data_IF_459121399407
#
_entry.id   IF_459121399407
#
_cell.length_a   1.000
_cell.length_b   1.000
_cell.length_c   1.000
_cell.angle_alpha   90.00
_cell.angle_beta   90.00
_cell.angle_gamma   90.00
#
_symmetry.space_group_name_H-M   'P 1'
#
loop_
_entity.id
_entity.type
_entity.pdbx_description
1 polymer ?
#
# COMPACT_ATOMS: atom_id res chain seq x y z
N UNK A 1 -6.10 -27.64 -24.80
CA UNK A 1 -5.72 -25.77 -24.98
C UNK A 1 -4.72 -25.46 -23.84
N UNK A 2 -3.48 -25.44 -24.65
CA UNK A 2 -2.62 -24.88 -23.15
C UNK A 2 -3.14 -23.11 -23.96
N UNK A 3 -4.07 -22.91 -22.77
CA UNK A 3 -4.22 -21.12 -22.14
C UNK A 3 -2.98 -20.50 -22.53
N UNK A 4 -2.94 -19.30 -23.35
CA UNK A 4 -2.19 -18.27 -22.84
C UNK A 4 -1.83 -17.89 -21.79
N UNK A 5 -0.72 -18.32 -21.03
CA UNK A 5 -0.42 -17.85 -19.25
C UNK A 5 -0.09 -16.45 -19.52
N UNK A 6 -0.81 -15.63 -19.55
CA UNK A 6 -0.52 -14.09 -18.90
C UNK A 6 0.46 -14.19 -17.53
N UNK A 7 1.83 -13.91 -17.87
CA UNK A 7 2.25 -13.51 -16.75
C UNK A 7 2.39 -11.55 -16.42
N UNK A 8 1.89 -11.79 -15.27
CA UNK A 8 2.57 -10.44 -14.52
C UNK A 8 3.47 -10.18 -13.46
N UNK A 9 3.86 -8.93 -13.61
CA UNK A 9 5.53 -8.69 -12.57
C UNK A 9 4.72 -7.80 -11.95
N UNK A 10 5.01 -8.06 -10.21
CA UNK A 10 4.28 -7.51 -8.85
C UNK A 10 5.23 -7.09 -8.69
N UNK A 11 5.61 -5.81 -8.07
CA UNK A 11 6.40 -4.76 -7.03
C UNK A 11 5.95 -5.18 -5.40
N UNK A 12 6.74 -5.91 -4.56
CA UNK A 12 6.31 -6.20 -3.24
C UNK A 12 6.90 -4.99 -2.46
N UNK A 13 6.17 -4.34 -2.29
CA UNK A 13 6.99 -3.32 -0.64
C UNK A 13 6.39 -3.49 0.56
N UNK A 14 7.22 -4.32 1.39
CA UNK A 14 6.90 -4.97 2.67
C UNK A 14 6.49 -3.72 3.52
N UNK A 15 7.61 -2.67 3.55
CA UNK A 15 7.29 -1.56 4.53
C UNK A 15 8.01 -2.04 5.72
N UNK A 16 7.41 -1.39 6.76
CA UNK A 16 7.92 -1.48 8.28
C UNK A 16 6.73 -2.36 9.35
N UNK A 17 7.31 -3.11 10.09
CA UNK A 17 6.47 -3.66 11.37
C UNK A 17 5.66 -5.01 11.09
N UNK A 18 4.50 -4.58 10.96
CA UNK A 18 3.62 -5.59 10.38
C UNK A 18 3.01 -5.80 8.99
N UNK A 19 4.11 -4.73 7.98
CA UNK A 19 3.74 -4.75 6.64
C UNK A 19 4.38 -5.65 6.22
N UNK A 20 5.66 -6.34 6.70
CA UNK A 20 6.57 -7.12 6.31
C UNK A 20 5.76 -8.64 6.82
N UNK A 21 5.19 -8.65 7.87
CA UNK A 21 4.36 -10.49 8.19
C UNK A 21 3.52 -10.42 7.26
N UNK A 22 2.57 -9.49 7.07
CA UNK A 22 1.17 -9.30 6.32
C UNK A 22 2.15 -9.28 4.56
N UNK A 23 3.04 -8.86 4.52
CA UNK A 23 3.12 -9.13 2.82
C UNK A 23 3.59 -11.11 2.14
N UNK A 24 4.57 -11.30 3.04
CA UNK A 24 4.47 -12.70 3.43
C UNK A 24 3.61 -13.40 2.95
N UNK A 25 2.18 -13.34 3.84
CA UNK A 25 0.78 -13.58 3.58
C UNK A 25 0.10 -13.74 1.99
N UNK A 26 0.58 -12.51 1.77
CA UNK A 26 -0.09 -11.66 0.48
C UNK A 26 0.54 -12.32 -0.67
N UNK A 27 2.14 -12.57 -0.47
CA UNK A 27 2.62 -13.47 -1.59
C UNK A 27 2.13 -14.39 -1.32
N UNK A 28 2.04 -15.52 -0.43
CA UNK A 28 1.65 -16.85 -0.27
C UNK A 28 -0.03 -17.33 -1.28
N UNK A 29 -0.68 -15.96 -0.95
CA UNK A 29 -1.89 -15.74 -1.46
C UNK A 29 -1.65 -15.99 -2.93
N UNK A 30 -0.83 -15.05 -3.48
CA UNK A 30 -0.27 -15.06 -5.19
C UNK A 30 0.32 -16.41 -5.80
N UNK A 31 1.25 -16.77 -4.86
CA UNK A 31 1.12 -18.28 -5.04
C UNK A 31 0.24 -19.31 -5.22
N UNK A 32 -0.64 -19.10 -4.28
CA UNK A 32 -1.77 -20.13 -4.46
C UNK A 32 -2.92 -19.76 -5.66
N UNK A 33 -3.31 -18.94 -6.36
CA UNK A 33 -4.14 -18.24 -6.82
C UNK A 33 -3.31 -18.52 -8.34
N UNK A 34 -2.14 -18.14 -8.18
CA UNK A 34 -1.04 -18.91 -9.69
C UNK A 34 -1.25 -20.52 -9.70
N UNK A 35 -0.69 -21.16 -8.69
CA UNK A 35 -0.88 -22.71 -8.84
C UNK A 35 -2.63 -23.54 -9.46
N UNK A 36 -3.66 -22.40 -9.06
CA UNK A 36 -5.10 -22.38 -9.56
C UNK A 36 -5.40 -21.79 -10.84
N UNK A 37 -4.81 -21.07 -11.38
CA UNK A 37 -4.95 -20.34 -12.87
C UNK A 37 -4.88 -20.22 -13.89
N UNK A 38 -4.77 -19.84 -14.40
CA UNK A 38 -3.45 -19.56 -15.74
C UNK A 38 -2.80 -18.46 -15.52
N UNK A 39 -2.44 -17.56 -14.22
CA UNK A 39 -2.13 -16.59 -14.11
C UNK A 39 -0.73 -16.95 -13.14
N UNK A 40 0.40 -16.05 -14.28
CA UNK A 40 1.98 -16.20 -13.25
C UNK A 40 2.01 -15.03 -12.91
N UNK A 41 2.80 -14.92 -11.54
CA UNK A 41 3.11 -13.50 -10.82
C UNK A 41 4.07 -13.63 -10.47
N UNK A 42 5.59 -12.74 -11.13
CA UNK A 42 6.73 -12.66 -10.84
C UNK A 42 6.65 -12.09 -9.78
N UNK A 43 7.27 -11.91 -8.47
CA UNK A 43 7.42 -11.31 -7.19
C UNK A 43 8.64 -10.85 -7.07
N UNK A 44 8.78 -9.18 -7.60
CA UNK A 44 9.86 -9.12 -7.13
C UNK A 44 9.76 -7.78 -5.41
N UNK A 45 10.52 -8.09 -4.82
CA UNK A 45 9.92 -7.96 -3.78
C UNK A 45 11.43 -6.76 -3.14
N UNK A 46 10.99 -5.15 -2.71
CA UNK A 46 11.47 -3.95 -2.69
C UNK A 46 11.44 -3.72 -1.36
N UNK A 47 12.84 -3.75 -0.76
CA UNK A 47 12.92 -3.17 0.66
C UNK A 47 12.72 -1.37 0.75
N UNK A 48 11.82 -1.18 1.64
CA UNK A 48 11.53 0.00 1.81
C UNK A 48 11.11 0.55 3.36
N UNK A 49 10.82 1.68 3.39
CA UNK A 49 9.70 2.51 4.42
C UNK A 49 11.20 2.49 5.67
N UNK A 50 10.95 3.13 7.20
CA UNK A 50 11.97 3.78 7.96
C UNK A 50 12.90 2.25 8.65
N UNK A 51 12.44 1.33 8.26
CA UNK A 51 13.41 0.47 8.52
C UNK A 51 14.74 0.14 7.58
N UNK A 52 14.30 0.62 6.55
CA UNK A 52 15.13 0.52 5.54
C UNK A 52 15.93 1.37 5.53
N UNK A 53 15.79 2.93 6.14
CA UNK A 53 16.51 3.78 6.23
C UNK A 53 17.07 4.02 7.19
N UNK A 54 16.89 3.24 8.27
CA UNK A 54 17.99 3.19 9.25
C UNK A 54 19.05 2.43 9.24
N UNK A 55 18.92 0.82 8.18
CA UNK A 55 19.43 0.02 7.41
C UNK A 55 21.07 0.57 6.81
N UNK A 56 20.21 1.15 5.70
CA UNK A 56 21.25 1.66 4.47
C UNK A 56 20.95 3.81 4.79
N UNK A 57 20.43 4.35 4.64
CA UNK A 57 20.27 6.00 5.35
C UNK A 57 19.17 5.98 3.52
N UNK A 58 18.62 4.73 3.11
CA UNK A 58 17.53 5.24 2.37
C UNK A 58 15.94 4.75 2.46
N UNK A 59 15.37 5.51 2.14
CA UNK A 59 13.84 4.90 2.02
C UNK A 59 12.98 3.74 1.24
N UNK A 60 14.01 3.59 0.07
CA UNK A 60 14.45 2.53 -0.68
C UNK A 60 15.60 2.74 -1.72
N UNK A 61 15.72 1.62 -2.07
CA UNK A 61 16.84 1.88 -3.41
C UNK A 61 16.65 2.61 -4.11
N UNK A 62 17.87 3.03 -4.85
CA UNK A 62 17.86 3.99 -6.64
C UNK A 62 17.25 3.00 -7.43
N UNK A 63 16.15 3.00 -7.87
CA UNK A 63 15.78 2.63 -9.41
C UNK A 63 14.45 1.76 -8.80
N UNK A 64 13.77 2.08 -7.80
CA UNK A 64 13.20 1.32 -7.33
C UNK A 64 11.71 2.07 -7.62
N UNK A 65 12.06 3.33 -7.68
CA UNK A 65 10.43 3.93 -8.09
C UNK A 65 10.14 3.91 -9.79
N UNK A 66 11.29 3.88 -10.30
CA UNK A 66 11.15 3.61 -11.88
C UNK A 66 11.07 1.97 -12.46
N UNK A 67 11.28 1.00 -11.91
CA UNK A 67 10.87 -0.11 -11.93
C UNK A 67 9.21 -0.36 -11.23
N UNK A 68 8.62 0.40 -10.17
CA UNK A 68 7.36 0.36 -9.91
C UNK A 68 6.33 1.08 -10.89
N UNK A 69 7.35 1.93 -11.72
CA UNK A 69 6.49 2.66 -13.09
C UNK A 69 6.43 2.03 -14.21
N UNK A 70 7.66 1.66 -14.49
CA UNK A 70 8.04 1.30 -16.13
C UNK A 70 8.13 -0.18 -16.13
N UNK A 71 8.22 -1.35 -15.25
CA UNK A 71 8.20 -2.81 -15.19
C UNK A 71 7.66 -3.27 -14.29
N UNK A 72 6.55 -2.65 -13.42
CA UNK A 72 5.46 -3.56 -12.60
C UNK A 72 4.45 -3.33 -13.35
N UNK A 73 3.53 -4.50 -13.49
CA UNK A 73 1.91 -4.38 -13.74
C UNK A 73 0.85 -3.95 -12.50
N UNK A 74 1.79 -4.16 -11.47
CA UNK A 74 0.62 -3.93 -9.94
C UNK A 74 2.03 -3.99 -8.79
N UNK A 75 1.69 -3.08 -7.95
CA UNK A 75 2.32 -2.63 -6.58
C UNK A 75 1.76 -3.05 -5.30
N UNK A 76 2.15 -4.23 -4.62
CA UNK A 76 1.70 -4.81 -3.75
C UNK A 76 2.08 -3.39 -2.16
N UNK A 77 2.18 -2.40 -1.93
CA UNK A 77 2.20 -2.04 -0.74
C UNK A 77 1.99 -2.12 0.45
N UNK A 78 2.68 -2.88 1.53
CA UNK A 78 2.35 -3.00 3.21
C UNK A 78 2.45 -1.70 3.83
N UNK A 79 2.59 -2.24 4.91
CA UNK A 79 2.62 -1.21 5.97
C UNK A 79 3.37 0.03 6.21
N UNK A 80 3.93 1.53 6.33
CA UNK A 80 5.10 2.38 6.33
C UNK A 80 5.01 3.11 7.20
N UNK A 81 5.60 3.06 8.57
CA UNK A 81 6.10 4.46 9.53
C UNK A 81 6.63 3.52 10.58
N UNK A 82 8.18 3.20 10.70
CA UNK A 82 9.28 3.05 12.10
C UNK A 82 8.91 4.33 12.87
N UNK A 83 8.22 3.99 14.05
CA UNK A 83 8.79 5.50 14.91
C UNK A 83 9.86 5.99 15.74
N UNK A 84 10.84 4.99 15.22
CA UNK A 84 12.19 5.55 15.97
C UNK A 84 13.33 5.97 14.51
N UNK A 85 12.51 5.83 13.39
CA UNK A 85 13.27 6.52 11.70
C UNK A 85 12.74 7.53 11.64
N UNK A 86 13.55 8.80 11.82
CA UNK A 86 13.49 9.69 11.51
C UNK A 86 14.61 10.34 10.57
N UNK A 87 13.93 11.46 9.55
CA UNK A 87 14.84 12.20 8.42
C UNK A 87 15.34 13.19 9.37
N UNK A 88 16.59 14.10 8.56
CA UNK A 88 16.58 15.46 9.28
C UNK A 88 16.69 16.04 9.40
N UNK A 89 15.19 16.24 8.76
CA UNK A 89 14.09 17.76 8.44
C UNK A 89 13.29 17.25 10.09
N UNK A 90 13.04 16.23 10.27
CA UNK A 90 12.26 15.59 11.67
C UNK A 90 11.26 14.66 11.35
N UNK A 91 10.33 14.74 9.86
CA UNK A 91 9.38 13.82 9.77
C UNK A 91 9.83 12.33 9.85
N UNK A 92 8.97 11.37 9.90
CA UNK A 92 9.22 9.86 9.76
C UNK A 92 9.22 9.41 8.27
N UNK A 93 10.65 8.74 8.42
CA UNK A 93 11.27 8.10 7.44
C UNK A 93 10.09 7.16 6.62
N UNK A 94 9.63 7.09 5.04
CA UNK A 94 8.91 6.33 4.52
C UNK A 94 8.39 6.72 3.94
N UNK A 95 7.99 8.13 4.57
CA UNK A 95 7.00 9.32 3.53
C UNK A 95 7.23 9.47 1.88
N UNK A 96 8.48 9.44 1.64
CA UNK A 96 8.64 9.44 0.15
C UNK A 96 8.62 8.10 -0.67
N UNK A 97 8.33 7.66 -0.21
CA UNK A 97 7.65 6.13 -0.74
C UNK A 97 6.01 6.22 -1.17
N UNK A 98 5.23 6.69 -0.40
CA UNK A 98 4.08 6.41 -0.21
C UNK A 98 3.44 7.90 -1.06
N UNK A 99 4.14 8.95 -1.01
CA UNK A 99 3.77 10.19 -1.69
C UNK A 99 4.59 10.47 -2.85
N UNK A 100 5.82 10.11 -2.99
CA UNK A 100 6.18 9.87 -4.14
C UNK A 100 5.67 9.01 -5.31
N UNK A 101 5.18 7.86 -4.86
CA UNK A 101 3.90 6.80 -5.54
C UNK A 101 2.90 7.27 -5.99
N UNK A 102 2.59 8.27 -5.09
CA UNK A 102 0.71 8.98 -5.41
C UNK A 102 1.47 9.97 -6.61
N UNK A 103 2.31 10.82 -6.55
CA UNK A 103 2.87 11.72 -7.55
C UNK A 103 3.01 11.69 -8.43
N UNK A 104 4.39 10.57 -8.19
CA UNK A 104 5.10 9.94 -9.52
C UNK A 104 4.90 8.98 -10.27
N UNK A 105 3.22 8.31 -9.94
CA UNK A 105 2.67 7.66 -10.70
C UNK A 105 1.72 8.30 -11.22
N UNK A 106 1.13 9.61 -11.01
CA UNK A 106 -0.08 10.24 -11.28
C UNK A 106 -1.59 9.44 -11.20
N UNK A 107 -1.45 9.05 -9.68
CA UNK A 107 -2.44 8.17 -8.96
C UNK A 107 -3.97 8.66 -8.96
N UNK A 108 -4.82 8.57 -9.32
CA UNK A 108 -6.30 9.59 -9.58
C UNK A 108 -6.67 9.65 -8.38
N UNK A 109 -7.16 8.30 -7.91
CA UNK A 109 -8.36 8.04 -7.02
C UNK A 109 -7.67 7.16 -5.12
N UNK A 110 -7.77 7.30 -4.46
CA UNK A 110 -7.48 6.21 -3.47
C UNK A 110 -8.98 5.60 -3.11
N UNK A 111 -9.28 4.05 -3.40
CA UNK A 111 -10.54 3.66 -3.46
C UNK A 111 -10.36 2.97 -1.82
N UNK A 112 -11.19 2.81 -1.12
CA UNK A 112 -11.27 2.31 0.20
C UNK A 112 -12.98 1.27 0.61
N UNK A 113 -12.84 -0.29 0.25
CA UNK A 113 -13.55 -0.84 0.44
C UNK A 113 -13.67 -1.15 1.96
N UNK A 114 -15.01 -1.07 2.58
CA UNK A 114 -15.41 -1.42 4.35
C UNK A 114 -16.44 -1.89 3.89
N UNK A 115 -16.35 -3.39 4.70
CA UNK A 115 -16.79 -4.30 4.87
C UNK A 115 -17.40 -4.67 6.32
N UNK A 116 -17.89 -5.36 7.00
CA UNK A 116 -18.38 -5.63 8.74
C UNK A 116 -18.30 -7.19 8.14
N UNK A 117 -17.38 -8.35 8.21
CA UNK A 117 -17.79 -9.44 8.18
C UNK A 117 -17.97 -10.05 9.46
N UNK A 118 -18.78 -10.78 9.60
CA UNK A 118 -19.20 -11.75 10.74
C UNK A 118 -18.22 -12.40 11.68
N UNK A 119 -18.97 -12.18 13.04
CA UNK A 119 -17.09 -12.28 14.26
C UNK A 119 -16.09 -11.28 14.03
N UNK A 120 -16.23 -10.03 13.13
CA UNK A 120 -15.33 -9.05 13.32
C UNK A 120 -15.62 -8.39 14.41
N UNK A 121 -14.83 -8.18 15.44
CA UNK A 121 -15.28 -7.12 16.35
C UNK A 121 -14.93 -5.78 16.05
N UNK A 122 -15.78 -4.45 15.81
CA UNK A 122 -15.50 -3.31 15.56
C UNK A 122 -14.85 -2.28 16.60
N UNK A 123 -14.25 -1.13 16.91
CA UNK A 123 -13.97 -0.29 17.63
C UNK A 123 -14.47 1.20 17.64
N UNK A 124 -15.77 1.32 18.59
CA UNK A 124 -16.13 2.51 19.02
C UNK A 124 -15.04 3.26 20.34
N UNK A 125 -15.28 4.72 19.88
CA UNK A 125 -14.75 5.16 21.47
C UNK A 125 -13.54 4.52 22.07
N UNK A 126 -12.80 3.45 21.36
CA UNK A 126 -11.76 2.76 22.11
C UNK A 126 -12.13 1.60 23.00
N UNK A 127 -13.48 0.97 22.47
CA UNK A 127 -14.04 -0.06 23.40
C UNK A 127 -14.51 -0.96 22.06
N UNK A 128 -14.29 -1.98 22.11
CA UNK A 128 -14.74 -3.22 21.11
C UNK A 128 -16.65 -3.06 21.40
N UNK A 129 -17.18 -2.75 20.37
CA UNK A 129 -18.66 -3.00 21.16
C UNK A 129 -19.22 -3.62 19.44
N UNK A 130 -20.19 -4.00 19.64
CA UNK A 130 -21.43 -4.10 17.98
C UNK A 130 -22.22 -3.33 18.40
N UNK A 131 -21.82 -2.12 17.17
CA UNK A 131 -23.28 -1.30 17.19
C UNK A 131 -23.53 -1.30 15.70
N UNK A 132 -23.08 -1.84 15.03
CA UNK A 132 -23.26 -2.21 13.50
C UNK A 132 -23.39 -3.83 12.95
N UNK A 133 -24.29 -4.51 12.35
CA UNK A 133 -24.58 -5.73 11.85
C UNK A 133 -23.43 -6.08 10.70
N UNK A 134 -22.72 -7.33 10.94
CA UNK A 134 -22.58 -7.69 9.23
C UNK A 134 -23.66 -7.55 8.43
N UNK A 135 -23.12 -7.30 7.35
CA UNK A 135 -23.95 -6.99 6.26
C UNK A 135 -24.54 -5.75 5.75
N UNK A 136 -25.11 -5.21 6.96
CA UNK A 136 -25.11 -3.34 6.52
C UNK A 136 -24.26 -2.61 6.28
N UNK A 137 -23.14 -3.14 6.69
CA UNK A 137 -21.83 -2.32 6.36
C UNK A 137 -21.12 -3.01 5.06
N UNK A 138 -21.40 -2.74 4.42
CA UNK A 138 -21.01 -2.88 2.68
C UNK A 138 -20.65 -1.15 1.63
N UNK A 139 -19.43 -0.93 1.86
CA UNK A 139 -19.34 0.68 1.05
C UNK A 139 -17.84 0.90 0.83
N UNK A 140 -17.88 1.67 -0.17
CA UNK A 140 -16.92 2.21 -0.97
C UNK A 140 -16.54 3.96 -1.13
N UNK A 141 -15.27 4.42 -0.32
CA UNK A 141 -15.17 5.31 -0.10
C UNK A 141 -13.85 5.68 -1.63
N UNK A 142 -14.47 6.14 -2.40
CA UNK A 142 -13.63 7.00 -2.98
C UNK A 142 -13.04 8.42 -2.74
N UNK A 143 -11.98 8.78 -3.05
CA UNK A 143 -11.02 10.22 -2.40
C UNK A 143 -10.20 10.35 -3.67
N UNK A 144 -10.43 11.34 -4.43
CA UNK A 144 -9.28 11.89 -5.23
C UNK A 144 -8.22 12.41 -4.74
N UNK A 145 -7.01 11.92 -5.33
CA UNK A 145 -5.09 12.12 -4.88
C UNK A 145 -4.97 13.12 -5.60
N UNK A 146 -5.47 14.23 -6.63
CA UNK A 146 -4.92 15.02 -7.39
C UNK A 146 -5.05 16.31 -6.60
N UNK A 147 -6.01 16.34 -5.78
CA UNK A 147 -5.71 17.62 -4.64
C UNK A 147 -4.89 17.01 -3.35
N UNK A 148 -3.79 16.85 -3.63
CA UNK A 148 -2.72 17.12 -2.39
C UNK A 148 -2.17 18.15 -2.48
N UNK A 149 -2.01 19.43 -3.37
CA UNK A 149 -1.69 20.74 -3.12
C UNK A 149 -3.05 21.40 -2.56
N UNK A 150 -2.51 22.49 -1.97
CA UNK A 150 -3.58 23.36 -0.87
C UNK A 150 -4.04 23.86 -2.77
N UNK A 151 -5.84 23.90 -2.34
CA UNK A 151 -6.13 24.76 -3.66
C UNK A 151 -6.27 26.28 -3.80
N UNK A 152 -6.30 26.83 -4.98
CA UNK A 152 -6.01 27.98 -4.95
C UNK A 152 -6.83 28.97 -3.81
N UNK A 153 -7.93 27.96 -3.60
CA UNK A 153 -8.59 28.93 -2.54
C UNK A 153 -8.22 28.41 -1.12
N UNK A 154 -7.64 28.02 -1.29
CA UNK A 154 -6.81 27.76 0.29
C UNK A 154 -5.68 28.87 0.59
N UNK A 155 -5.26 29.37 -0.51
CA UNK A 155 -4.12 30.34 -0.47
C UNK A 155 -4.41 31.55 0.22
N UNK A 156 -6.31 31.77 -0.43
CA UNK A 156 -6.66 33.37 -0.09
C UNK A 156 -7.30 33.48 1.14
N UNK A 157 -7.46 32.57 1.42
CA UNK A 157 -7.91 32.67 3.37
C UNK A 157 -6.54 32.84 4.43
N UNK A 158 -5.73 32.59 4.05
CA UNK A 158 -4.69 32.71 5.31
C UNK A 158 -4.02 34.24 5.15
#
# INVERSE_FOLDING_TARGET
MAGDMSDHRIAILPGDGTGREVAIEAMRILDTVQAHTNHGFEQVVIPCGGQNYKETGEEWAEGSFAFCRDEADAIYLGAIGHPGARLPNGDLAGGSVILGMRSGLDLYANVRPIKLYEGVPHKVHGRFTQIWEPGLVDMTILSCLLYTSPSPRDVEES
#
